data_IF_516101614047
#
_entry.id   IF_516101614047
#
_cell.length_a   1.000
_cell.length_b   1.000
_cell.length_c   1.000
_cell.angle_alpha   90.00
_cell.angle_beta   90.00
_cell.angle_gamma   90.00
#
_symmetry.space_group_name_H-M   'P 1'
#
loop_
_entity.id
_entity.type
_entity.pdbx_description
1 polymer ?
#
# COMPACT_ATOMS: atom_id res chain seq x y z
N UNK A 1 -21.54 14.15 -6.48
CA UNK A 1 -19.95 13.80 -6.89
C UNK A 1 -19.58 12.99 -7.00
N UNK A 2 -19.58 12.75 -8.66
CA UNK A 2 -19.30 11.33 -9.39
C UNK A 2 -18.07 11.28 -9.81
N UNK A 3 -17.78 10.05 -9.25
CA UNK A 3 -16.32 9.18 -8.80
C UNK A 3 -16.00 8.79 -10.13
N UNK A 4 -15.24 9.12 -11.37
CA UNK A 4 -14.64 8.66 -12.79
C UNK A 4 -13.36 7.48 -12.10
N UNK A 5 -13.69 6.30 -12.45
CA UNK A 5 -12.74 5.59 -12.76
C UNK A 5 -11.62 5.37 -13.47
N UNK A 6 -10.74 5.64 -13.31
CA UNK A 6 -9.28 5.09 -14.34
C UNK A 6 -8.74 4.13 -14.42
N UNK A 7 -8.91 2.86 -14.42
CA UNK A 7 -8.03 1.70 -14.46
C UNK A 7 -7.02 1.39 -15.49
N UNK A 8 -6.78 2.22 -16.87
CA UNK A 8 -6.25 1.77 -17.80
C UNK A 8 -5.32 3.18 -18.18
N UNK A 9 -5.12 4.38 -17.48
CA UNK A 9 -4.64 5.43 -18.61
C UNK A 9 -3.33 5.03 -19.10
N UNK A 10 -2.99 4.87 -20.51
CA UNK A 10 -1.58 5.05 -20.93
C UNK A 10 -0.45 5.82 -20.54
N UNK A 11 0.68 5.71 -20.05
CA UNK A 11 1.90 6.28 -19.30
C UNK A 11 1.99 7.64 -20.05
N UNK A 12 1.67 7.95 -21.69
CA UNK A 12 1.76 9.17 -22.30
C UNK A 12 1.18 10.31 -21.40
N UNK A 13 -0.55 9.44 -20.99
CA UNK A 13 -1.31 11.04 -20.76
C UNK A 13 -1.25 10.80 -19.48
N UNK A 14 -0.69 10.45 -18.73
CA UNK A 14 -0.18 10.73 -17.21
C UNK A 14 0.81 12.04 -17.41
N UNK A 15 1.49 11.86 -18.19
CA UNK A 15 2.12 13.68 -18.33
C UNK A 15 1.84 14.49 -18.31
N UNK A 16 0.51 14.73 -18.67
CA UNK A 16 -0.48 15.67 -18.52
C UNK A 16 -1.12 15.94 -17.51
N UNK A 17 -1.47 14.49 -16.70
CA UNK A 17 -2.18 15.06 -15.24
C UNK A 17 -0.84 15.76 -14.68
N UNK A 18 -0.99 16.47 -13.99
CA UNK A 18 0.13 17.25 -12.64
C UNK A 18 0.24 16.61 -11.41
N UNK A 19 0.29 15.19 -11.61
CA UNK A 19 0.84 14.85 -10.56
C UNK A 19 2.01 14.70 -10.55
N UNK A 20 2.22 15.37 -9.40
CA UNK A 20 3.48 15.79 -9.25
C UNK A 20 4.63 14.40 -8.75
N UNK A 21 5.12 13.89 -9.60
CA UNK A 21 5.76 13.06 -9.57
C UNK A 21 7.63 13.65 -8.85
N UNK A 22 7.56 14.68 -8.49
CA UNK A 22 8.69 15.60 -8.02
C UNK A 22 8.39 15.31 -6.64
N UNK A 23 6.97 15.34 -6.12
CA UNK A 23 6.87 15.17 -4.47
C UNK A 23 7.28 13.53 -4.26
N UNK A 24 7.95 12.87 -4.98
CA UNK A 24 8.20 11.70 -4.46
C UNK A 24 9.67 11.59 -2.92
N UNK A 25 9.93 12.69 -2.50
CA UNK A 25 10.74 12.45 -1.53
C UNK A 25 9.94 11.80 -0.36
N UNK A 26 9.53 11.42 -0.23
CA UNK A 26 8.73 10.15 0.76
C UNK A 26 9.15 9.02 0.22
N UNK A 27 10.24 8.71 -0.35
CA UNK A 27 11.50 7.62 -0.65
C UNK A 27 11.62 6.62 0.54
N UNK A 28 10.45 6.25 1.32
CA UNK A 28 10.62 5.00 2.48
C UNK A 28 11.78 4.29 2.26
N UNK A 29 12.66 4.00 3.10
CA UNK A 29 13.83 3.43 3.00
C UNK A 29 13.95 1.64 2.52
N UNK A 30 12.35 1.34 2.88
CA UNK A 30 11.96 -0.48 2.44
C UNK A 30 11.71 -0.10 1.31
N UNK A 31 11.21 0.89 0.20
CA UNK A 31 10.92 0.87 -1.27
C UNK A 31 12.06 1.40 -2.02
N UNK A 32 13.18 1.84 -1.51
CA UNK A 32 14.68 1.43 -1.91
C UNK A 32 15.04 -0.18 -1.91
N UNK A 33 15.14 -0.69 -1.14
CA UNK A 33 15.29 -1.87 -1.02
C UNK A 33 14.53 -3.02 -2.04
N UNK A 34 13.29 -2.62 -2.00
CA UNK A 34 12.33 -3.55 -3.19
C UNK A 34 13.10 -2.95 -4.31
N UNK A 35 13.50 -1.69 -4.50
CA UNK A 35 13.20 -1.87 -5.79
C UNK A 35 15.15 -1.85 -6.60
N UNK A 36 15.45 -1.80 -5.50
CA UNK A 36 17.49 -2.47 -5.56
C UNK A 36 17.21 -3.92 -6.16
N UNK A 37 16.11 -4.68 -5.66
CA UNK A 37 16.34 -6.00 -5.67
C UNK A 37 15.37 -6.70 -6.34
N UNK A 38 14.17 -5.80 -7.09
CA UNK A 38 13.02 -6.24 -7.75
C UNK A 38 13.50 -7.55 -8.78
N UNK A 39 14.38 -7.25 -9.50
CA UNK A 39 15.10 -8.14 -10.78
C UNK A 39 15.26 -9.55 -10.10
N UNK A 40 15.95 -9.38 -8.69
CA UNK A 40 16.73 -10.84 -8.15
C UNK A 40 14.98 -11.55 -7.61
N UNK A 41 14.01 -10.69 -7.18
CA UNK A 41 13.06 -11.25 -7.05
C UNK A 41 12.18 -12.26 -8.21
N UNK A 42 12.03 -11.33 -9.10
CA UNK A 42 11.84 -11.69 -10.33
C UNK A 42 12.07 -13.02 -10.96
N UNK A 43 13.57 -12.79 -10.53
CA UNK A 43 14.19 -14.43 -11.51
C UNK A 43 13.41 -15.18 -9.91
N UNK A 44 13.77 -15.29 -8.64
CA UNK A 44 13.27 -16.44 -7.95
C UNK A 44 11.77 -16.44 -8.31
N UNK A 45 11.08 -15.71 -8.51
CA UNK A 45 9.73 -16.15 -8.86
C UNK A 45 9.68 -17.26 -9.89
N UNK A 46 10.51 -16.63 -11.46
CA UNK A 46 10.54 -16.98 -12.64
C UNK A 46 10.61 -18.56 -12.25
N UNK A 47 11.68 -18.78 -11.01
CA UNK A 47 12.22 -20.66 -10.75
C UNK A 47 11.16 -21.15 -9.85
N UNK A 48 9.96 -20.60 -9.36
CA UNK A 48 9.17 -21.04 -8.26
C UNK A 48 9.44 -21.59 -7.11
N UNK A 49 10.58 -20.26 -6.89
CA UNK A 49 11.46 -20.12 -5.20
C UNK A 49 10.59 -19.49 -4.58
N UNK A 50 9.84 -18.38 -4.93
CA UNK A 50 9.18 -17.23 -4.10
C UNK A 50 7.72 -17.65 -4.45
N UNK A 51 7.18 -17.16 -3.23
CA UNK A 51 5.23 -17.49 -3.58
C UNK A 51 5.27 -16.31 -4.12
N UNK A 52 4.14 -16.50 -5.37
CA UNK A 52 3.60 -15.82 -6.17
C UNK A 52 3.15 -14.72 -5.72
N UNK A 53 2.30 -14.45 -4.96
CA UNK A 53 1.82 -13.08 -3.98
C UNK A 53 3.62 -12.44 -3.94
N UNK A 54 4.30 -12.55 -3.27
CA UNK A 54 5.34 -12.09 -2.63
C UNK A 54 5.32 -10.93 -3.85
N UNK A 55 6.23 -11.02 -5.07
CA UNK A 55 6.40 -9.83 -6.34
C UNK A 55 5.37 -9.22 -6.35
N UNK A 56 3.90 -9.68 -6.82
CA UNK A 56 2.44 -8.87 -6.80
C UNK A 56 2.45 -7.75 -5.57
N UNK A 57 2.67 -8.57 -4.44
CA UNK A 57 2.75 -7.49 -3.46
C UNK A 57 3.90 -6.11 -3.07
N UNK A 58 5.31 -6.57 -3.91
CA UNK A 58 6.56 -5.74 -3.19
C UNK A 58 6.20 -4.30 -5.10
N UNK A 59 5.39 -5.42 -6.01
CA UNK A 59 5.27 -4.36 -7.12
C UNK A 59 4.22 -3.42 -6.69
N UNK A 60 2.81 -3.49 -6.49
CA UNK A 60 1.94 -3.20 -5.93
C UNK A 60 2.62 -1.92 -4.29
N UNK A 61 3.46 -2.39 -3.95
CA UNK A 61 3.81 -1.55 -2.68
C UNK A 61 4.74 -0.36 -3.05
N UNK A 62 5.41 -0.80 -4.54
CA UNK A 62 6.17 -0.10 -5.02
C UNK A 62 5.70 1.35 -5.78
N UNK A 63 4.03 1.27 -5.95
CA UNK A 63 3.41 2.16 -7.13
C UNK A 63 2.18 2.54 -6.05
N UNK A 64 2.43 2.05 -4.69
CA UNK A 64 1.64 3.00 -3.38
C UNK A 64 1.52 4.29 -3.99
N UNK A 65 0.11 5.26 -3.04
CA UNK A 65 0.43 6.24 -3.50
C UNK A 65 1.15 6.87 -4.83
N UNK A 66 0.79 6.42 -6.31
CA UNK A 66 1.35 7.25 -7.45
C UNK A 66 -0.08 6.95 -8.31
N UNK A 67 0.30 7.34 -9.34
CA UNK A 67 -1.04 7.22 -10.47
C UNK A 67 -1.34 6.48 -11.09
N UNK A 68 0.32 5.20 -11.14
CA UNK A 68 0.44 4.20 -11.60
C UNK A 68 -0.66 2.83 -11.09
N UNK A 69 -0.68 3.09 -9.83
CA UNK A 69 -1.88 1.88 -8.97
C UNK A 69 -3.22 2.33 -9.21
N UNK A 70 -3.58 3.48 -10.05
CA UNK A 70 -4.48 4.46 -10.31
C UNK A 70 -5.44 5.20 -9.12
N UNK A 71 -6.36 5.87 -9.49
CA UNK A 71 -6.19 7.29 -8.54
C UNK A 71 -8.03 7.25 -8.91
N UNK A 72 -8.57 8.36 -7.77
CA UNK A 72 -10.07 8.47 -7.67
C UNK A 72 -9.37 10.29 -8.09
N UNK A 73 -10.97 10.61 -9.38
CA UNK A 73 -10.80 12.36 -9.16
C UNK A 73 -12.03 12.24 -8.53
N UNK A 74 -12.13 13.33 -8.28
CA UNK A 74 -13.14 14.27 -7.47
C UNK A 74 -13.31 15.23 -7.86
N UNK A 75 -14.47 15.85 -8.56
CA UNK A 75 -14.89 17.29 -9.48
C UNK A 75 -15.58 18.11 -8.46
N UNK A 76 -15.67 19.24 -8.20
CA UNK A 76 -16.64 20.18 -7.44
C UNK A 76 -17.60 20.92 -8.26
N UNK A 77 -18.92 20.16 -7.77
CA UNK A 77 -19.66 21.08 -8.73
C UNK A 77 -20.25 22.46 -8.42
N UNK A 78 -20.08 23.22 -8.18
CA UNK A 78 -19.92 24.20 -7.58
C UNK A 78 -18.82 25.14 -8.14
N UNK A 79 -17.68 24.59 -8.28
CA UNK A 79 -16.08 25.42 -8.91
C UNK A 79 -15.57 24.28 -9.46
N UNK A 80 -14.89 24.70 -10.27
CA UNK A 80 -14.21 24.19 -11.43
C UNK A 80 -12.95 23.11 -11.36
N UNK A 81 -12.27 23.44 -9.50
CA UNK A 81 -11.80 22.53 -9.11
C UNK A 81 -12.28 21.19 -9.06
N UNK A 82 -10.68 20.64 -9.08
CA UNK A 82 -10.74 19.13 -8.98
C UNK A 82 -9.74 18.59 -8.10
N UNK A 83 -9.66 17.60 -7.61
CA UNK A 83 -8.65 16.52 -6.58
C UNK A 83 -8.38 15.77 -7.20
N UNK A 84 -7.38 15.05 -7.07
CA UNK A 84 -6.83 13.75 -7.36
C UNK A 84 -6.28 12.71 -5.78
N UNK A 85 -6.48 11.61 -5.99
CA UNK A 85 -6.33 10.82 -4.82
C UNK A 85 -6.09 9.73 -4.88
N UNK A 86 -4.45 9.56 -5.06
CA UNK A 86 -4.01 8.03 -6.03
C UNK A 86 -4.27 6.52 -4.87
N UNK A 87 -4.58 5.53 -5.52
CA UNK A 87 -4.71 4.51 -4.60
C UNK A 87 -3.64 3.83 -3.69
N UNK A 88 -3.98 3.35 -3.40
CA UNK A 88 -3.18 2.86 -2.14
C UNK A 88 -3.81 0.91 -2.36
N UNK A 89 -2.24 0.51 -2.09
CA UNK A 89 -1.81 -0.95 -2.29
C UNK A 89 -2.56 -1.70 -1.11
N UNK A 90 -2.85 -1.40 0.03
CA UNK A 90 -3.51 -2.12 1.03
C UNK A 90 -2.27 -3.06 1.78
N UNK A 91 -1.28 -3.15 1.23
CA UNK A 91 0.07 -3.88 1.83
C UNK A 91 0.39 -3.79 2.68
N UNK A 92 0.61 -4.84 3.49
CA UNK A 92 1.14 -4.58 4.92
C UNK A 92 3.00 -4.50 5.08
N UNK A 93 3.11 -5.11 3.86
CA UNK A 93 4.61 -4.72 3.67
C UNK A 93 5.09 -3.09 3.22
N UNK A 94 4.10 -2.21 2.34
CA UNK A 94 4.37 -1.04 2.50
C UNK A 94 4.00 -0.49 3.62
N UNK A 95 4.95 0.50 4.17
CA UNK A 95 5.65 1.41 4.99
C UNK A 95 4.17 2.19 5.16
N UNK A 96 3.07 2.54 4.74
CA UNK A 96 2.57 3.88 4.72
C UNK A 96 1.02 2.66 5.18
N UNK A 97 0.66 1.99 4.22
CA UNK A 97 -0.50 1.12 4.45
C UNK A 97 -0.22 0.12 5.58
N UNK A 98 0.93 -0.43 6.02
CA UNK A 98 1.01 -1.15 7.07
C UNK A 98 0.99 -0.31 8.23
N UNK A 99 1.50 0.96 8.51
CA UNK A 99 1.35 1.67 9.80
C UNK A 99 -0.22 2.15 9.52
N UNK A 100 -0.72 2.70 8.56
CA UNK A 100 -2.46 2.73 8.82
C UNK A 100 -2.80 1.54 9.41
N UNK A 101 -2.83 0.38 8.89
CA UNK A 101 -3.56 -1.30 9.22
C UNK A 101 -3.21 -1.18 10.81
N UNK A 102 -1.95 -0.83 11.28
CA UNK A 102 -1.81 -1.78 12.96
C UNK A 102 -2.07 -0.28 13.72
N UNK A 103 -2.31 1.22 12.84
CA UNK A 103 -3.33 2.06 13.89
C UNK A 103 -4.75 1.50 14.35
N UNK A 104 -5.05 1.18 13.01
CA UNK A 104 -6.91 0.88 12.76
C UNK A 104 -6.47 -0.35 13.84
N UNK A 105 -6.08 -1.02 13.69
CA UNK A 105 -6.12 -2.77 14.42
C UNK A 105 -5.68 -2.42 15.88
N UNK A 106 -4.98 -1.33 16.00
CA UNK A 106 -4.86 -0.99 17.64
C UNK A 106 -6.31 -0.37 17.78
N UNK A 107 -6.68 0.58 17.64
CA UNK A 107 -7.49 1.25 17.86
C UNK A 107 -8.60 0.87 18.29
N UNK A 108 -9.14 -0.28 17.19
CA UNK A 108 -9.80 -1.10 17.33
C UNK A 108 -9.84 -2.22 18.35
N UNK A 109 -8.30 -2.82 18.98
CA UNK A 109 -8.25 -4.09 19.90
C UNK A 109 -8.64 -2.99 21.32
N UNK A 110 -7.95 -1.99 21.55
CA UNK A 110 -8.30 -1.19 22.44
C UNK A 110 -9.82 -0.66 22.83
N UNK A 111 -10.39 -0.51 21.90
CA UNK A 111 -12.30 -0.03 22.07
C UNK A 111 -12.64 -1.64 22.94
N UNK A 112 -12.19 -2.86 21.89
CA UNK A 112 -12.43 -3.66 23.15
C UNK A 112 -11.86 -3.99 24.43
N UNK A 113 -11.22 -4.33 24.70
CA UNK A 113 -10.46 -4.34 26.21
C UNK A 113 -11.57 -3.10 27.21
N UNK A 114 -11.42 -4.13 28.02
CA UNK A 114 -11.83 -3.76 29.69
C UNK A 114 -10.64 -2.70 30.17
N UNK A 115 -11.54 -1.88 30.99
CA UNK A 115 -10.59 -0.85 31.67
C UNK A 115 -9.82 -1.54 32.94
N UNK A 116 -9.12 -2.21 32.62
CA UNK A 116 -8.06 -3.46 34.21
C UNK A 116 -6.86 -3.26 33.27
N UNK A 117 -5.96 -3.85 34.07
CA UNK A 117 -4.90 -4.40 34.04
C UNK A 117 -4.54 -5.70 33.42
N UNK A 118 -3.66 -5.53 32.24
CA UNK A 118 -3.85 -6.69 31.17
C UNK A 118 -2.29 -7.28 31.09
N UNK A 119 -2.89 -8.34 31.35
CA UNK A 119 -1.35 -8.92 31.56
C UNK A 119 -1.33 -10.35 30.15
N UNK A 120 -0.30 -10.45 29.71
CA UNK A 120 0.04 -11.18 28.32
C UNK A 120 0.63 -12.49 28.69
N UNK A 121 0.10 -13.51 28.39
CA UNK A 121 -0.17 -15.13 28.81
C UNK A 121 0.03 -16.16 27.74
N UNK A 122 1.48 -16.28 27.35
CA UNK A 122 1.98 -17.47 26.42
C UNK A 122 1.48 -18.98 26.91
N UNK A 123 0.84 -19.53 26.14
CA UNK A 123 0.83 -21.14 26.35
C UNK A 123 1.33 -21.45 25.33
N UNK A 124 2.34 -22.79 25.72
CA UNK A 124 3.15 -23.54 24.70
C UNK A 124 2.64 -24.75 24.82
N UNK A 125 2.43 -25.53 24.04
CA UNK A 125 1.78 -27.13 23.77
C UNK A 125 3.00 -28.10 23.29
N UNK A 126 3.95 -28.62 23.59
CA UNK A 126 4.95 -29.34 23.13
C UNK A 126 4.24 -29.94 21.78
N UNK A 127 5.08 -29.99 20.99
CA UNK A 127 4.97 -30.78 19.61
C UNK A 127 4.59 -32.44 19.83
N UNK A 128 4.64 -32.92 20.57
CA UNK A 128 4.45 -34.60 20.79
C UNK A 128 3.03 -34.80 21.84
N UNK A 129 2.22 -33.65 21.32
CA UNK A 129 0.65 -33.94 21.50
C UNK A 129 0.06 -33.93 20.45
#
# INVERSE_FOLDING_TARGET
MDTIYYSNIPIETLSLLDCDVRNFNFIHPIKNIFFDNIDYLRKLDASGKARPCILDNVERSLLCHTCYLGFDQFECPDCDNWNIIPHSCHSRFCNACGVKYAKQLAAKATSFCLDCPHRHIVFTIPEEL
#
